data_IF_621033261933
#
_entry.id   IF_621033261933
#
_cell.length_a   1.000
_cell.length_b   1.000
_cell.length_c   1.000
_cell.angle_alpha   90.00
_cell.angle_beta   90.00
_cell.angle_gamma   90.00
#
_symmetry.space_group_name_H-M   'P 1'
#
loop_
_entity.id
_entity.type
_entity.pdbx_description
1 polymer ?
#
# COMPACT_ATOMS: atom_id res chain seq x y z
N UNK A 1 16.87 -3.27 -33.69
CA UNK A 1 17.85 -2.53 -32.33
C UNK A 1 16.77 -1.96 -31.86
N UNK A 2 16.68 -2.64 -30.57
CA UNK A 2 15.75 -1.87 -29.83
C UNK A 2 16.32 -0.88 -29.26
N UNK A 3 16.03 0.16 -29.49
CA UNK A 3 16.52 1.51 -28.73
C UNK A 3 16.17 1.67 -27.46
N UNK A 4 17.33 0.90 -26.19
CA UNK A 4 17.19 0.43 -25.01
C UNK A 4 16.71 2.08 -24.64
N UNK A 5 15.43 1.28 -24.04
CA UNK A 5 14.17 2.75 -23.12
C UNK A 5 15.32 2.91 -22.26
N UNK A 6 15.51 4.27 -21.30
CA UNK A 6 16.24 4.39 -20.31
C UNK A 6 15.89 3.73 -19.04
N UNK A 7 16.17 2.63 -18.11
CA UNK A 7 15.60 2.23 -16.96
C UNK A 7 15.89 3.18 -15.80
N UNK A 8 15.10 3.21 -15.09
CA UNK A 8 15.46 3.85 -13.66
C UNK A 8 16.07 2.81 -12.64
N UNK A 9 17.27 3.11 -12.26
CA UNK A 9 18.71 2.90 -11.21
C UNK A 9 17.67 2.84 -9.74
N UNK A 10 17.24 2.02 -9.33
CA UNK A 10 16.33 1.98 -8.07
C UNK A 10 17.29 1.22 -7.07
N UNK A 11 17.76 1.87 -5.82
CA UNK A 11 18.23 1.32 -4.52
C UNK A 11 16.86 1.09 -3.58
N UNK A 12 16.68 -0.57 -3.15
CA UNK A 12 15.84 -1.16 -2.43
C UNK A 12 17.06 -1.35 -0.88
N UNK A 13 16.29 0.10 0.16
CA UNK A 13 16.22 -0.13 1.59
C UNK A 13 15.72 -1.08 2.67
N UNK A 14 16.20 -2.00 3.01
CA UNK A 14 15.76 -3.23 3.99
C UNK A 14 15.70 -4.18 3.31
N UNK A 15 16.27 -5.22 3.16
CA UNK A 15 16.37 -7.22 3.12
C UNK A 15 15.26 -7.67 3.20
N UNK A 16 14.03 -7.07 4.01
CA UNK A 16 13.38 -7.85 5.09
C UNK A 16 11.69 -8.94 4.29
N UNK A 17 11.12 -9.12 4.32
CA UNK A 17 10.59 -9.75 3.92
C UNK A 17 9.81 -9.13 2.63
N UNK A 18 9.14 -7.81 2.60
CA UNK A 18 8.33 -7.62 1.52
C UNK A 18 8.91 -7.33 0.44
N UNK A 19 10.36 -6.74 0.75
CA UNK A 19 11.84 -6.78 -0.34
C UNK A 19 12.05 -8.03 -1.08
N UNK A 20 11.88 -9.29 -0.04
CA UNK A 20 12.28 -10.61 -0.61
C UNK A 20 10.76 -11.08 -1.44
N UNK A 21 10.09 -11.05 -0.71
CA UNK A 21 8.65 -11.27 -1.83
C UNK A 21 8.21 -10.21 -2.72
N UNK A 22 8.63 -9.18 -2.71
CA UNK A 22 7.71 -8.05 -3.58
C UNK A 22 8.80 -7.57 -4.36
N UNK A 23 9.29 -6.49 -3.55
CA UNK A 23 10.79 -5.74 -4.58
C UNK A 23 11.77 -5.79 -4.70
N UNK A 24 12.53 -6.72 -5.13
CA UNK A 24 13.52 -7.23 -4.91
C UNK A 24 13.05 -7.84 -7.41
N UNK A 25 12.60 -9.04 -7.41
CA UNK A 25 11.56 -9.37 -8.39
C UNK A 25 10.81 -8.29 -8.80
N UNK A 26 9.89 -7.37 -8.21
CA UNK A 26 9.52 -6.56 -8.79
C UNK A 26 10.87 -5.50 -9.84
N UNK A 27 11.77 -5.34 -9.28
CA UNK A 27 12.64 -4.24 -9.79
C UNK A 27 13.14 -4.99 -10.97
N UNK A 28 13.43 -6.23 -11.12
CA UNK A 28 14.16 -7.31 -11.69
C UNK A 28 12.98 -7.83 -12.99
N UNK A 29 12.11 -7.54 -12.82
CA UNK A 29 11.38 -7.49 -14.01
C UNK A 29 9.70 -6.72 -14.40
N UNK A 30 10.35 -5.47 -14.19
CA UNK A 30 9.94 -4.38 -14.51
C UNK A 30 10.99 -4.12 -16.14
N UNK A 31 10.13 -3.31 -17.02
CA UNK A 31 10.39 -2.97 -18.62
C UNK A 31 11.38 -1.69 -18.17
N UNK A 32 10.75 -0.81 -17.24
CA UNK A 32 11.60 0.31 -17.10
C UNK A 32 12.64 0.61 -15.88
N UNK A 33 12.09 0.05 -15.14
CA UNK A 33 13.19 -0.32 -13.92
C UNK A 33 14.08 -1.23 -13.88
N UNK A 34 15.46 -1.12 -12.86
CA UNK A 34 16.44 -2.41 -12.68
C UNK A 34 16.91 -2.21 -11.13
N UNK A 35 17.18 -3.41 -10.24
CA UNK A 35 17.68 -3.37 -9.44
C UNK A 35 19.26 -2.81 -9.58
N UNK A 36 19.08 -1.71 -8.65
CA UNK A 36 20.65 -1.26 -8.95
C UNK A 36 21.34 -1.62 -7.73
N UNK A 37 20.84 -1.25 -6.36
CA UNK A 37 21.56 -0.99 -5.62
C UNK A 37 20.39 -2.36 -4.22
N UNK A 38 20.88 -2.35 -3.41
CA UNK A 38 20.50 -2.59 -2.31
C UNK A 38 20.94 -2.60 -0.98
N UNK A 39 20.21 -2.28 0.10
CA UNK A 39 21.13 -1.71 1.53
C UNK A 39 20.68 -2.63 2.73
N UNK A 40 21.15 -2.48 3.41
CA UNK A 40 20.49 -3.49 5.11
C UNK A 40 21.85 -3.79 5.93
N UNK A 41 21.51 -3.04 6.85
CA UNK A 41 22.38 -3.04 8.02
C UNK A 41 22.96 -4.70 8.81
N UNK A 42 22.10 -5.47 8.48
CA UNK A 42 22.67 -7.38 8.39
C UNK A 42 23.06 -7.43 7.36
N UNK A 43 24.76 -7.66 7.86
CA UNK A 43 25.41 -7.97 6.92
C UNK A 43 25.39 -9.54 5.96
N UNK A 44 24.64 -9.87 7.08
CA UNK A 44 24.74 -11.37 6.92
C UNK A 44 23.45 -11.87 5.80
N UNK A 45 22.38 -10.88 6.02
CA UNK A 45 21.59 -10.76 5.07
C UNK A 45 21.62 -10.48 3.89
N UNK A 46 22.33 -8.99 4.07
CA UNK A 46 22.50 -8.24 2.85
C UNK A 46 23.39 -9.20 1.79
N UNK A 47 24.63 -10.07 1.96
CA UNK A 47 25.13 -11.16 1.03
C UNK A 47 24.38 -12.03 0.91
N UNK A 48 23.32 -12.36 1.55
CA UNK A 48 22.24 -13.62 1.26
C UNK A 48 21.92 -13.61 -0.08
N UNK A 49 21.11 -12.32 -0.22
CA UNK A 49 20.09 -11.29 -0.93
C UNK A 49 20.96 -10.82 -2.07
N UNK A 50 22.07 -10.54 -1.89
CA UNK A 50 23.00 -10.08 -3.17
C UNK A 50 23.33 -11.30 -3.74
N UNK A 51 23.54 -12.20 -3.58
CA UNK A 51 23.59 -13.41 -3.98
C UNK A 51 22.94 -14.12 -4.76
N UNK A 52 21.53 -14.08 -4.07
CA UNK A 52 20.43 -14.47 -4.78
C UNK A 52 19.82 -13.33 -6.46
N UNK A 53 19.73 -11.89 -5.59
CA UNK A 53 19.33 -10.99 -6.43
C UNK A 53 20.16 -10.11 -7.62
N UNK A 54 21.64 -10.59 -7.28
CA UNK A 54 22.49 -10.26 -8.18
C UNK A 54 22.45 -8.65 -8.35
N UNK A 55 22.03 -7.62 -7.35
CA UNK A 55 21.88 -6.40 -7.51
C UNK A 55 23.73 -5.91 -8.13
N UNK A 56 23.65 -4.60 -9.11
CA UNK A 56 24.96 -4.11 -9.07
C UNK A 56 25.78 -3.38 -8.14
N UNK A 57 25.44 -2.95 -6.98
CA UNK A 57 25.71 -2.17 -5.74
C UNK A 57 25.21 -2.85 -4.41
N UNK A 58 25.74 -2.88 -3.41
CA UNK A 58 25.62 -3.62 -1.91
C UNK A 58 25.80 -2.53 -0.95
N UNK A 59 25.03 -1.90 0.00
CA UNK A 59 25.42 -0.59 1.18
C UNK A 59 25.01 -1.58 2.28
N UNK A 60 25.41 -1.25 3.53
CA UNK A 60 25.21 -1.56 4.29
C UNK A 60 25.03 -0.12 5.29
N UNK A 61 25.07 0.46 4.79
CA UNK A 61 25.15 2.13 5.19
C UNK A 61 24.33 3.12 3.93
N UNK A 62 23.12 3.29 4.64
CA UNK A 62 21.80 3.71 3.61
C UNK A 62 22.24 5.21 3.31
N UNK A 63 23.06 6.18 3.81
CA UNK A 63 23.49 7.15 3.83
C UNK A 63 24.66 7.29 2.12
N UNK A 64 25.80 5.81 2.42
CA UNK A 64 26.27 5.71 0.89
C UNK A 64 25.82 5.01 -0.30
N UNK A 65 24.51 4.76 0.36
CA UNK A 65 23.73 4.57 -0.92
C UNK A 65 22.92 5.57 -1.81
N UNK A 66 22.35 6.57 -0.67
CA UNK A 66 21.97 7.64 -0.75
C UNK A 66 22.96 8.97 -1.52
N UNK A 67 24.76 8.49 -1.39
CA UNK A 67 25.48 9.52 -1.95
C UNK A 67 25.71 8.66 -3.12
N UNK A 68 25.48 7.72 -3.80
CA UNK A 68 25.58 7.17 -5.07
C UNK A 68 24.86 7.98 -6.66
N UNK A 69 25.73 8.88 -7.02
CA UNK A 69 24.69 9.38 -8.26
C UNK A 69 24.11 8.10 -9.16
N UNK A 70 23.85 7.51 -9.26
CA UNK A 70 23.63 6.62 -10.19
C UNK A 70 22.04 5.87 -9.20
N UNK A 71 22.30 6.36 -8.02
CA UNK A 71 20.62 5.79 -7.64
C UNK A 71 19.79 7.07 -7.61
N UNK A 72 18.38 6.68 -8.59
CA UNK A 72 17.93 7.94 -9.15
C UNK A 72 16.81 7.58 -8.18
N UNK A 73 16.43 6.54 -7.83
CA UNK A 73 15.52 6.25 -7.22
C UNK A 73 15.52 5.31 -5.98
N UNK A 74 14.72 5.34 -4.87
CA UNK A 74 15.09 4.14 -3.62
C UNK A 74 13.12 3.32 -3.29
N UNK A 75 13.47 2.49 -3.16
CA UNK A 75 12.86 1.63 -2.52
C UNK A 75 12.59 1.32 -1.03
N UNK A 76 11.84 2.05 0.03
CA UNK A 76 11.69 1.96 1.37
C UNK A 76 10.94 0.91 1.92
N UNK A 77 11.34 -0.37 2.31
CA UNK A 77 11.02 -1.67 2.95
C UNK A 77 11.42 -2.31 3.81
N UNK A 78 11.49 -1.12 4.56
CA UNK A 78 11.77 -1.45 6.42
C UNK A 78 10.58 -1.32 7.48
N UNK A 79 11.13 -1.79 8.70
CA UNK A 79 9.47 -1.12 9.87
C UNK A 79 9.01 0.20 9.53
N UNK A 80 7.86 0.31 9.77
CA UNK A 80 7.03 1.59 9.84
C UNK A 80 7.12 2.63 10.40
N UNK A 81 7.87 2.41 11.64
CA UNK A 81 8.36 3.44 12.12
C UNK A 81 9.65 4.55 11.96
N UNK A 82 10.63 3.60 10.69
CA UNK A 82 11.04 4.37 9.92
C UNK A 82 11.33 4.80 8.95
N UNK A 83 10.14 4.69 8.65
CA UNK A 83 9.44 4.99 6.77
C UNK A 83 9.66 6.48 6.54
N UNK A 84 9.44 7.71 7.73
CA UNK A 84 9.10 8.94 6.95
C UNK A 84 10.50 9.72 7.39
N UNK A 85 11.30 9.20 8.33
CA UNK A 85 13.24 9.36 8.18
C UNK A 85 13.72 8.95 7.45
N UNK A 86 13.95 7.74 6.66
CA UNK A 86 14.19 7.06 5.83
C UNK A 86 14.07 7.61 4.54
N UNK A 87 12.48 8.28 4.21
CA UNK A 87 11.88 9.06 3.00
C UNK A 87 12.60 10.25 2.55
N UNK A 88 12.87 11.35 4.10
CA UNK A 88 13.08 12.47 4.55
C UNK A 88 14.77 12.58 4.21
N UNK A 89 15.24 11.51 4.60
CA UNK A 89 16.49 11.49 3.84
C UNK A 89 17.07 11.21 2.27
N UNK A 90 16.09 10.88 1.94
CA UNK A 90 16.00 9.92 0.30
C UNK A 90 15.81 11.57 -0.45
N UNK A 91 14.33 12.32 -0.09
CA UNK A 91 14.20 13.62 -0.81
C UNK A 91 15.53 14.71 -0.32
N UNK A 92 15.86 14.87 0.74
CA UNK A 92 16.93 15.75 0.62
C UNK A 92 18.46 15.61 0.16
N UNK A 93 18.60 13.76 -0.04
CA UNK A 93 19.89 13.25 -0.87
C UNK A 93 19.13 13.48 -2.51
N UNK A 94 17.99 14.02 -3.02
CA UNK A 94 17.49 14.66 -4.15
C UNK A 94 17.10 13.05 -4.92
N UNK A 95 16.78 12.22 -4.17
CA UNK A 95 15.96 11.00 -4.57
C UNK A 95 15.02 11.20 -4.83
N UNK A 96 13.82 10.43 -5.56
CA UNK A 96 12.70 9.71 -5.57
C UNK A 96 12.55 8.58 -4.89
N UNK A 97 11.36 8.59 -4.39
CA UNK A 97 10.77 7.25 -2.97
C UNK A 97 9.57 6.99 -3.60
N UNK A 98 9.98 5.45 -3.40
CA UNK A 98 8.70 4.52 -3.11
C UNK A 98 8.69 3.69 -1.84
N UNK A 99 7.75 4.73 -1.17
CA UNK A 99 7.79 3.93 0.59
C UNK A 99 6.53 2.95 0.76
N UNK A 100 7.02 2.21 1.38
CA UNK A 100 5.74 0.64 2.03
C UNK A 100 4.81 1.63 2.50
N UNK A 101 3.48 0.84 2.64
CA UNK A 101 2.70 1.84 3.78
C UNK A 101 2.83 0.34 4.60
N UNK A 102 2.15 1.37 6.18
CA UNK A 102 1.93 2.47 5.90
C UNK A 102 2.88 3.64 5.66
N UNK A 103 2.37 5.32 5.66
CA UNK A 103 3.95 5.82 5.24
C UNK A 103 3.79 6.48 6.44
N UNK A 104 3.45 6.27 7.42
CA UNK A 104 3.97 6.35 9.11
C UNK A 104 3.34 5.89 10.23
N UNK A 105 3.71 6.49 11.09
CA UNK A 105 3.09 5.66 12.50
C UNK A 105 2.06 6.72 13.22
N UNK A 106 2.39 8.06 12.96
CA UNK A 106 1.54 9.06 13.25
C UNK A 106 0.98 10.29 12.12
N UNK A 107 -0.28 10.89 12.57
CA UNK A 107 -0.30 11.62 11.50
C UNK A 107 0.46 13.04 11.10
N UNK A 108 1.07 13.38 12.36
CA UNK A 108 2.13 14.76 12.06
C UNK A 108 3.27 14.25 11.42
N UNK A 109 4.49 13.52 11.31
CA UNK A 109 5.38 12.57 10.50
C UNK A 109 4.71 12.63 9.19
N UNK A 110 3.52 12.07 9.28
CA UNK A 110 3.33 12.02 7.62
C UNK A 110 3.51 13.34 7.15
N UNK A 111 2.66 14.32 7.77
CA UNK A 111 2.87 15.78 7.10
C UNK A 111 3.60 16.59 7.22
N UNK A 112 5.07 16.08 7.84
CA UNK A 112 6.12 17.06 7.99
C UNK A 112 6.75 16.17 6.19
N UNK A 113 7.04 14.87 6.25
CA UNK A 113 7.02 14.56 5.17
C UNK A 113 6.41 15.12 3.98
N UNK A 114 5.13 15.15 3.77
CA UNK A 114 4.40 15.55 3.03
C UNK A 114 4.73 17.27 2.61
N UNK A 115 5.39 18.08 4.05
CA UNK A 115 5.56 19.25 3.26
C UNK A 115 6.69 19.27 2.93
N UNK A 116 7.96 19.11 3.41
CA UNK A 116 9.09 18.95 3.31
C UNK A 116 9.22 18.35 1.61
N UNK A 117 8.44 17.26 1.21
CA UNK A 117 8.62 17.06 0.11
C UNK A 117 8.21 17.81 -1.13
N UNK A 118 7.39 18.65 -0.52
CA UNK A 118 6.64 20.04 -1.51
C UNK A 118 7.59 20.38 -2.89
N UNK A 119 8.27 21.04 -2.35
CA UNK A 119 9.54 21.34 -2.45
C UNK A 119 10.84 21.15 -3.03
N UNK A 120 10.69 19.65 -2.56
CA UNK A 120 12.25 18.86 -3.19
C UNK A 120 12.61 18.66 -4.61
N UNK A 121 11.21 18.72 -5.06
CA UNK A 121 11.24 18.19 -6.73
C UNK A 121 11.19 16.47 -6.98
N UNK A 122 11.28 15.84 -5.82
CA UNK A 122 11.17 14.88 -6.05
C UNK A 122 9.76 13.77 -5.54
N UNK A 123 9.63 12.68 -6.50
CA UNK A 123 8.36 11.98 -6.86
C UNK A 123 8.25 10.92 -5.37
N UNK A 124 7.38 10.97 -4.34
CA UNK A 124 7.06 10.15 -3.97
C UNK A 124 6.04 9.70 -3.50
N UNK A 125 5.80 8.06 -3.62
CA UNK A 125 4.88 7.10 -3.70
C UNK A 125 4.49 6.59 -2.72
N UNK A 126 3.71 5.98 -2.03
CA UNK A 126 3.39 5.37 -1.11
C UNK A 126 3.02 3.35 -1.52
N UNK A 127 3.37 2.40 -1.04
CA UNK A 127 3.41 1.43 -1.56
C UNK A 127 1.91 0.83 -1.29
N UNK A 128 1.35 1.36 -2.02
CA UNK A 128 -0.67 0.93 -1.97
C UNK A 128 -0.54 -0.14 -3.36
N UNK A 129 -0.12 -1.01 -3.23
CA UNK A 129 0.13 -1.77 -4.74
C UNK A 129 -1.07 -2.31 -5.20
N UNK A 130 -2.37 -2.03 -4.43
CA UNK A 130 -3.52 -2.89 -5.33
C UNK A 130 -4.47 -2.02 -6.28
N UNK A 131 -3.66 -0.43 -5.92
CA UNK A 131 -3.92 0.49 -6.59
C UNK A 131 -3.76 -0.20 -8.25
N UNK A 132 -2.76 -0.47 -8.52
CA UNK A 132 -2.05 -1.56 -9.54
C UNK A 132 -2.74 -2.66 -10.22
N UNK A 133 -3.83 -3.15 -8.87
CA UNK A 133 -4.49 -4.43 -9.54
C UNK A 133 -5.45 -3.90 -10.97
N UNK A 134 -5.32 -4.91 -11.67
CA UNK A 134 -6.22 -4.42 -13.26
C UNK A 134 -7.66 -4.03 -13.25
N UNK A 135 -7.80 -5.40 -11.87
CA UNK A 135 -9.44 -5.42 -11.67
C UNK A 135 -10.06 -3.93 -11.25
N UNK A 136 -9.00 -3.65 -10.01
CA UNK A 136 -9.60 -2.16 -8.94
C UNK A 136 -9.30 -1.14 -10.05
N UNK A 137 -8.27 -1.25 -10.94
CA UNK A 137 -8.12 -0.09 -12.24
C UNK A 137 -8.88 -0.01 -12.71
N UNK A 138 -9.58 -0.90 -13.10
CA UNK A 138 -11.15 -1.18 -14.08
C UNK A 138 -12.12 -0.39 -12.94
N UNK A 139 -12.39 -1.21 -12.07
CA UNK A 139 -13.62 -0.23 -10.99
C UNK A 139 -13.21 1.05 -11.22
N UNK A 140 -12.27 1.44 -10.94
CA UNK A 140 -11.80 2.76 -10.62
C UNK A 140 -11.97 3.71 -11.82
N UNK A 141 -11.82 3.14 -13.06
CA UNK A 141 -11.76 3.99 -14.03
C UNK A 141 -13.77 4.12 -14.44
N UNK A 142 -14.23 3.11 -14.67
CA UNK A 142 -15.88 3.23 -14.55
C UNK A 142 -16.67 4.18 -13.21
N UNK A 143 -16.17 4.21 -11.99
CA UNK A 143 -16.13 5.08 -10.89
C UNK A 143 -16.15 6.60 -11.52
N UNK A 144 -14.76 6.84 -11.97
CA UNK A 144 -14.72 7.95 -12.92
C UNK A 144 -15.07 8.75 -13.91
N UNK A 145 -15.67 8.00 -14.71
CA UNK A 145 -15.73 8.29 -15.92
C UNK A 145 -17.13 7.65 -16.44
N UNK A 146 -17.99 7.07 -15.66
CA UNK A 146 -19.53 6.77 -15.53
C UNK A 146 -20.64 6.65 -15.34
N UNK A 147 -20.34 6.03 -14.30
CA UNK A 147 -20.80 5.75 -12.93
C UNK A 147 -21.86 6.82 -12.16
N UNK A 148 -21.54 8.22 -12.18
CA UNK A 148 -22.13 9.59 -12.15
C UNK A 148 -21.75 9.49 -10.07
N UNK A 149 -22.88 9.95 -9.61
CA UNK A 149 -23.00 10.44 -8.35
C UNK A 149 -22.63 8.56 -7.94
N UNK A 150 -22.06 8.76 -6.47
CA UNK A 150 -21.83 7.72 -5.64
C UNK A 150 -23.07 7.62 -4.44
N UNK A 151 -24.10 6.47 -4.35
CA UNK A 151 -24.83 6.53 -3.49
C UNK A 151 -24.01 6.17 -1.90
N UNK A 152 -23.21 4.81 -2.14
CA UNK A 152 -22.93 4.23 -0.69
C UNK A 152 -21.75 3.30 -1.68
N UNK A 153 -20.70 3.18 -0.54
CA UNK A 153 -19.74 2.19 -0.49
C UNK A 153 -19.58 1.35 0.59
N UNK A 154 -19.60 -0.28 0.22
CA UNK A 154 -18.82 -1.08 1.22
C UNK A 154 -17.88 -1.70 0.68
N UNK A 155 -16.35 -1.66 1.72
CA UNK A 155 -15.54 -2.59 1.83
C UNK A 155 -15.27 -3.26 2.99
N UNK A 156 -14.54 -4.77 2.86
CA UNK A 156 -14.25 -5.41 3.50
C UNK A 156 -12.81 -6.13 3.23
N UNK A 157 -11.93 -6.37 4.29
CA UNK A 157 -10.94 -7.37 4.15
C UNK A 157 -11.12 -7.78 5.32
N UNK A 158 -10.96 -9.05 5.12
CA UNK A 158 -10.65 -10.48 6.29
C UNK A 158 -9.73 -11.23 5.87
N UNK A 159 -8.41 -11.21 6.91
CA UNK A 159 -7.52 -11.92 6.86
C UNK A 159 -7.96 -13.10 7.72
N UNK A 160 -7.22 -14.30 6.49
CA UNK A 160 -7.19 -15.37 7.29
C UNK A 160 -5.67 -16.05 8.31
N UNK A 161 -5.23 -14.84 9.08
CA UNK A 161 -3.98 -15.02 9.23
C UNK A 161 -4.12 -16.67 10.06
N UNK A 162 -4.58 -17.14 10.64
CA UNK A 162 -5.08 -18.07 11.01
C UNK A 162 -4.65 -19.64 10.42
N UNK A 163 -4.62 -19.46 8.65
CA UNK A 163 -4.43 -20.46 7.77
C UNK A 163 -3.45 -19.98 6.77
N UNK A 164 -2.23 -19.55 6.78
CA UNK A 164 -1.46 -18.78 5.78
C UNK A 164 -1.11 -20.19 4.54
N UNK A 165 -1.55 -21.04 4.51
CA UNK A 165 -1.09 -22.34 3.48
C UNK A 165 -0.77 -21.55 2.06
N UNK A 166 -1.36 -20.70 1.98
CA UNK A 166 -1.17 -20.11 0.63
C UNK A 166 0.09 -19.66 0.21
N UNK A 167 0.05 -18.64 1.26
CA UNK A 167 1.96 -17.94 1.38
C UNK A 167 2.98 -18.69 1.69
N UNK A 168 2.30 -19.54 2.18
CA UNK A 168 3.47 -20.54 2.45
C UNK A 168 4.00 -21.02 1.59
N UNK A 169 3.16 -21.85 0.63
CA UNK A 169 3.14 -22.83 -0.71
C UNK A 169 4.55 -21.81 -1.94
N UNK A 170 3.53 -20.82 -2.03
CA UNK A 170 3.97 -20.30 -2.98
C UNK A 170 4.81 -18.97 -3.08
N UNK A 171 5.62 -18.52 -1.77
CA UNK A 171 6.70 -17.70 -1.66
C UNK A 171 7.53 -18.48 -1.16
N UNK A 172 9.16 -17.82 -2.07
CA UNK A 172 10.46 -18.39 -1.29
C UNK A 172 10.34 -18.23 0.12
N UNK A 173 11.18 -19.59 0.57
CA UNK A 173 11.12 -19.54 2.24
C UNK A 173 11.84 -17.75 3.03
N UNK A 174 11.33 -17.27 3.63
CA UNK A 174 11.80 -15.78 4.32
C UNK A 174 13.84 -16.27 4.80
N UNK A 175 14.05 -15.66 4.43
CA UNK A 175 15.44 -15.53 5.18
C UNK A 175 15.35 -14.54 6.19
N UNK A 176 15.59 -14.50 7.23
CA UNK A 176 15.95 -13.76 8.67
C UNK A 176 17.41 -13.72 8.95
N UNK A 177 17.24 -12.28 9.79
CA UNK A 177 19.00 -11.91 10.01
C UNK A 177 18.49 -11.87 12.14
N UNK A 178 19.18 -12.27 12.73
CA UNK A 178 19.32 -11.62 14.48
C UNK A 178 19.92 -10.26 14.39
N UNK A 179 20.26 -9.84 13.51
CA UNK A 179 20.98 -8.64 12.97
C UNK A 179 20.65 -8.09 12.19
N UNK A 180 19.03 -8.20 12.27
CA UNK A 180 18.75 -6.56 11.49
C UNK A 180 18.17 -5.79 12.57
N UNK A 181 17.92 -4.80 11.56
CA UNK A 181 17.33 -3.36 12.80
C UNK A 181 15.81 -3.66 13.56
N UNK A 182 15.41 -3.64 14.51
CA UNK A 182 14.41 -3.59 14.73
C UNK A 182 13.66 -2.84 15.59
N UNK A 183 12.68 -2.32 15.60
CA UNK A 183 12.26 -1.23 16.54
C UNK A 183 12.39 -1.26 17.86
N UNK A 184 12.13 -0.54 18.59
CA UNK A 184 12.06 -0.56 20.38
C UNK A 184 10.62 -1.31 20.38
N UNK A 185 10.91 -1.98 21.41
CA UNK A 185 9.77 -2.69 21.73
C UNK A 185 9.45 -3.90 20.93
N UNK A 186 8.08 -4.37 21.17
CA UNK A 186 7.68 -5.68 20.17
C UNK A 186 6.28 -4.90 19.42
N UNK A 187 6.03 -3.96 18.47
CA UNK A 187 5.19 -3.56 17.77
C UNK A 187 4.28 -4.78 18.06
N UNK A 188 3.90 -5.68 17.56
CA UNK A 188 3.01 -7.09 17.38
C UNK A 188 2.73 -7.23 19.23
N UNK A 189 2.69 -6.34 20.28
CA UNK A 189 2.16 -6.83 20.73
C UNK A 189 0.84 -5.98 21.09
N UNK A 190 1.09 -4.69 20.98
CA UNK A 190 -0.52 -3.91 21.00
C UNK A 190 -1.38 -4.87 19.36
N UNK A 191 -2.27 -5.69 19.11
CA UNK A 191 -2.70 -6.04 18.45
C UNK A 191 -3.35 -5.12 17.93
N UNK A 192 -4.29 -4.42 18.70
CA UNK A 192 -4.65 -3.21 17.96
C UNK A 192 -4.18 -2.45 16.86
N UNK A 193 -3.19 -1.94 17.12
CA UNK A 193 -2.51 -0.78 17.37
C UNK A 193 -1.59 -1.72 15.49
N UNK A 194 -1.58 -2.71 15.62
CA UNK A 194 -0.61 -3.32 14.25
C UNK A 194 -1.14 -3.95 13.42
N UNK A 195 -3.21 -4.72 13.74
CA UNK A 195 -3.45 -4.38 12.54
C UNK A 195 -4.46 -3.51 12.30
N UNK A 196 -4.26 -2.49 12.36
CA UNK A 196 -5.28 -1.43 12.12
C UNK A 196 -4.35 -0.68 11.10
N UNK A 197 -2.36 -0.83 11.22
CA UNK A 197 -1.63 -0.10 10.53
C UNK A 197 -1.22 -1.35 9.33
N UNK A 198 -1.29 -2.51 9.39
CA UNK A 198 -0.57 -3.33 8.82
C UNK A 198 -2.19 -3.94 7.33
N UNK A 199 -3.50 -4.10 8.44
CA UNK A 199 -4.46 -4.59 7.44
C UNK A 199 -5.16 -3.59 7.12
N UNK A 200 -5.68 -2.45 8.22
CA UNK A 200 -6.37 -1.78 8.04
C UNK A 200 -5.82 -0.47 6.91
N UNK A 201 -4.53 0.08 6.89
CA UNK A 201 -3.89 0.69 5.73
C UNK A 201 -4.52 0.07 4.24
N UNK A 202 -4.59 -1.34 4.03
CA UNK A 202 -5.17 -1.54 2.99
C UNK A 202 -6.47 -1.22 2.69
N UNK A 203 -7.45 -1.95 3.48
CA UNK A 203 -9.10 -1.18 3.66
C UNK A 203 -9.25 0.06 2.97
N UNK A 204 -8.44 0.82 4.22
CA UNK A 204 -8.53 2.16 3.85
C UNK A 204 -8.17 2.72 2.83
N UNK A 205 -7.11 2.58 2.44
CA UNK A 205 -6.49 2.78 0.87
C UNK A 205 -7.81 2.49 -0.39
N UNK A 206 -8.03 0.97 -0.39
CA UNK A 206 -8.94 0.80 -1.27
C UNK A 206 -10.30 1.65 -1.32
N UNK A 207 -10.75 1.62 0.19
CA UNK A 207 -11.73 2.29 0.42
C UNK A 207 -12.37 4.22 0.02
N UNK A 208 -10.46 4.85 0.23
CA UNK A 208 -10.59 6.03 -0.43
C UNK A 208 -10.46 5.99 -1.87
N UNK A 209 -9.19 5.28 -2.47
CA UNK A 209 -8.88 5.37 -3.91
C UNK A 209 -10.38 4.75 -4.83
N UNK A 210 -11.35 4.48 -4.26
CA UNK A 210 -12.89 4.27 -4.69
C UNK A 210 -13.97 5.32 -4.60
N UNK A 211 -13.94 5.29 -3.25
CA UNK A 211 -14.90 6.08 -2.93
C UNK A 211 -14.55 7.59 -2.17
N UNK A 212 -13.25 8.16 -2.54
CA UNK A 212 -13.18 9.49 -2.64
C UNK A 212 -12.85 9.94 -0.97
N UNK A 213 -12.79 11.02 -0.55
CA UNK A 213 -12.13 11.79 0.79
C UNK A 213 -13.14 11.20 1.84
N UNK A 214 -12.92 10.80 3.15
CA UNK A 214 -14.01 10.42 3.83
C UNK A 214 -13.57 11.70 4.73
N UNK A 215 -14.83 12.24 4.98
CA UNK A 215 -15.05 12.91 6.23
C UNK A 215 -14.81 12.65 7.77
N UNK A 216 -15.36 11.77 7.69
CA UNK A 216 -15.92 11.14 9.47
C UNK A 216 -16.17 10.01 9.65
N UNK A 217 -15.64 8.95 10.75
CA UNK A 217 -16.12 7.90 10.97
C UNK A 217 -16.65 7.68 12.40
N UNK A 218 -17.94 6.27 12.27
CA UNK A 218 -18.13 5.80 13.32
C UNK A 218 -17.52 4.55 13.78
N UNK A 219 -16.97 3.85 14.55
CA UNK A 219 -16.57 2.66 14.48
C UNK A 219 -16.68 1.56 15.98
N UNK A 220 -16.38 0.25 15.51
CA UNK A 220 -16.33 -0.45 16.77
C UNK A 220 -16.12 -1.62 16.29
N UNK A 221 -15.15 -2.05 18.20
CA UNK A 221 -14.45 -3.19 17.84
C UNK A 221 -14.87 -4.36 18.67
N UNK A 222 -14.21 -5.39 18.18
CA UNK A 222 -14.34 -6.71 18.87
C UNK A 222 -13.23 -7.29 18.84
N UNK A 223 -13.10 -8.14 20.03
CA UNK A 223 -12.03 -9.04 20.08
C UNK A 223 -12.51 -10.56 20.36
N UNK A 224 -12.09 -11.57 20.35
CA UNK A 224 -12.59 -12.67 20.61
C UNK A 224 -11.66 -13.66 20.31
N UNK A 225 -11.55 -14.75 20.88
CA UNK A 225 -10.67 -16.04 20.73
C UNK A 225 -9.37 -15.96 19.56
N UNK A 226 -8.85 -14.33 19.80
CA UNK A 226 -7.29 -14.42 19.17
C UNK A 226 -7.95 -13.61 17.84
N UNK A 227 -9.17 -13.39 17.31
CA UNK A 227 -9.40 -12.45 16.53
C UNK A 227 -9.91 -11.18 16.76
N UNK A 228 -9.77 -10.07 15.76
CA UNK A 228 -10.47 -8.90 15.96
C UNK A 228 -10.98 -8.30 14.55
N UNK A 229 -12.08 -7.91 14.99
CA UNK A 229 -13.04 -7.06 13.75
C UNK A 229 -13.35 -5.54 14.34
N UNK A 230 -13.21 -4.84 13.35
CA UNK A 230 -13.49 -3.33 12.84
C UNK A 230 -14.73 -2.95 12.24
N UNK A 231 -15.74 -2.67 12.62
CA UNK A 231 -17.07 -2.21 11.88
C UNK A 231 -16.98 -0.87 11.67
N UNK A 232 -17.29 -0.09 10.47
CA UNK A 232 -16.57 1.08 10.48
C UNK A 232 -18.12 1.76 9.77
N UNK A 233 -18.47 2.52 9.79
CA UNK A 233 -19.80 3.89 9.31
C UNK A 233 -18.39 4.70 8.77
N UNK A 234 -18.72 5.30 7.65
CA UNK A 234 -18.20 6.36 6.84
C UNK A 234 -18.96 7.37 6.60
N UNK A 235 -18.42 8.53 6.38
CA UNK A 235 -19.22 9.41 5.73
C UNK A 235 -17.99 10.02 4.79
N UNK A 236 -18.34 10.16 3.73
CA UNK A 236 -17.60 10.88 2.61
C UNK A 236 -18.07 12.38 2.53
N UNK A 237 -17.01 12.90 2.00
CA UNK A 237 -17.10 14.54 1.17
C UNK A 237 -17.90 14.42 0.48
N UNK A 238 -18.74 13.99 -0.66
CA UNK A 238 -19.60 13.99 -1.44
C UNK A 238 -20.67 13.80 -1.01
N UNK A 239 -21.14 13.46 0.26
CA UNK A 239 -22.26 12.92 0.88
C UNK A 239 -22.92 11.57 1.01
N UNK A 240 -21.76 10.37 0.09
CA UNK A 240 -22.11 9.31 0.43
C UNK A 240 -21.91 8.26 1.77
N UNK A 241 -22.29 7.51 1.73
CA UNK A 241 -22.29 6.67 3.30
C UNK A 241 -21.60 5.63 2.46
N UNK A 242 -20.46 4.95 3.51
CA UNK A 242 -19.46 3.93 3.74
C UNK A 242 -19.65 2.76 4.71
N UNK A 243 -19.75 1.78 4.33
CA UNK A 243 -19.52 0.78 5.56
C UNK A 243 -17.79 0.09 5.40
N UNK A 244 -17.22 -0.04 6.07
CA UNK A 244 -16.10 -0.92 6.10
C UNK A 244 -15.84 -1.99 6.89
N UNK A 245 -15.37 -3.05 7.04
CA UNK A 245 -15.48 -4.51 7.56
C UNK A 245 -13.50 -4.90 7.79
N UNK A 246 -13.04 -4.60 8.85
CA UNK A 246 -11.74 -5.16 9.07
C UNK A 246 -12.26 -6.60 10.26
N UNK A 247 -11.59 -7.84 9.64
CA UNK A 247 -11.52 -8.76 10.84
C UNK A 247 -10.46 -9.24 10.07
N UNK A 248 -9.33 -9.96 11.28
CA UNK A 248 -8.48 -10.48 11.15
C UNK A 248 -8.17 -11.47 11.99
N UNK A 249 -7.43 -12.68 11.62
CA UNK A 249 -7.61 -13.96 12.25
C UNK A 249 -8.79 -14.57 12.04
N UNK A 250 -9.88 -14.30 11.09
CA UNK A 250 -10.76 -15.00 10.84
C UNK A 250 -10.56 -16.02 10.43
N UNK A 251 -11.95 -17.28 10.41
CA UNK A 251 -11.99 -18.40 10.34
C UNK A 251 -12.03 -19.01 9.17
N UNK A 252 -11.79 -18.41 7.71
CA UNK A 252 -12.01 -18.77 6.29
C UNK A 252 -11.00 -18.35 5.87
N UNK A 253 -11.32 -18.59 4.64
CA UNK A 253 -10.02 -18.41 3.91
C UNK A 253 -10.27 -16.91 3.58
N UNK A 254 -9.18 -16.22 2.93
CA UNK A 254 -9.13 -15.05 2.28
C UNK A 254 -9.96 -14.29 1.58
N UNK A 255 -10.86 -13.43 2.49
CA UNK A 255 -12.21 -12.98 1.95
C UNK A 255 -11.99 -11.36 1.73
N UNK A 256 -11.64 -10.30 1.06
CA UNK A 256 -11.53 -9.20 0.47
C UNK A 256 -12.48 -8.95 -0.51
N UNK A 257 -12.71 -7.51 -0.67
CA UNK A 257 -13.54 -7.06 -1.94
C UNK A 257 -14.35 -5.57 -1.91
N UNK A 258 -15.58 -4.98 -2.49
CA UNK A 258 -16.03 -3.91 -2.18
C UNK A 258 -17.16 -4.17 -3.03
N UNK A 259 -18.09 -3.65 -2.52
CA UNK A 259 -19.20 -3.23 -3.67
C UNK A 259 -19.79 -1.73 -3.64
N UNK A 260 -20.07 -0.77 -4.83
CA UNK A 260 -20.43 0.24 -4.86
C UNK A 260 -21.70 0.45 -5.69
N UNK A 261 -22.47 1.17 -5.08
CA UNK A 261 -24.03 1.68 -5.72
C UNK A 261 -23.90 3.37 -6.44
N UNK A 262 -24.06 3.49 -7.71
CA UNK A 262 -23.77 5.07 -8.23
C UNK A 262 -25.26 5.40 -9.07
N UNK A 263 -25.54 6.33 -9.08
CA UNK A 263 -25.82 6.82 -10.26
C UNK A 263 -26.29 5.97 -11.75
N UNK A 264 -25.43 6.01 -12.57
CA UNK A 264 -25.29 5.43 -13.68
C UNK A 264 -25.09 3.76 -13.88
N UNK A 265 -24.53 3.29 -12.67
CA UNK A 265 -24.32 1.94 -12.21
C UNK A 265 -23.58 1.40 -10.90
N UNK A 266 -23.28 0.07 -10.83
CA UNK A 266 -22.67 -0.44 -9.74
C UNK A 266 -21.27 -0.94 -10.05
N UNK A 267 -20.81 -1.43 -8.95
CA UNK A 267 -19.32 -1.88 -9.12
C UNK A 267 -19.35 -3.10 -7.78
N UNK A 268 -19.14 -4.39 -8.34
CA UNK A 268 -19.06 -5.36 -7.12
C UNK A 268 -17.19 -5.67 -7.79
N UNK A 269 -16.56 -6.02 -6.36
CA UNK A 269 -14.66 -6.47 -6.81
C UNK A 269 -15.08 -7.68 -5.48
N UNK A 270 -14.28 -8.99 -6.29
CA UNK A 270 -13.59 -9.99 -5.37
C UNK A 270 -12.21 -9.54 -5.33
N UNK A 271 -11.45 -9.07 -4.36
CA UNK A 271 -10.14 -9.09 -4.11
C UNK A 271 -9.34 -10.02 -3.64
N UNK A 272 -8.18 -11.34 -4.65
CA UNK A 272 -7.66 -12.14 -4.38
C UNK A 272 -6.39 -11.74 -2.90
N UNK A 273 -6.34 -12.83 -2.57
CA UNK A 273 -4.96 -12.86 -1.56
C UNK A 273 -3.50 -12.47 -2.74
N UNK A 274 -3.14 -10.89 -2.42
CA UNK A 274 -1.70 -10.22 -3.34
C UNK A 274 -0.68 -11.50 -3.75
N UNK A 275 -0.65 -12.63 -2.78
CA UNK A 275 0.61 -13.33 -3.80
C UNK A 275 -0.14 -14.81 -4.15
N UNK A 276 -1.23 -14.39 -4.67
CA UNK A 276 -1.66 -15.64 -6.24
C UNK A 276 -1.50 -14.73 -7.41
N UNK A 277 -0.91 -13.36 -6.93
CA UNK A 277 -0.52 -12.49 -8.17
C UNK A 277 -1.49 -12.44 -9.39
N UNK A 278 -2.90 -12.65 -8.95
CA UNK A 278 -4.12 -12.60 -9.71
C UNK A 278 -4.97 -11.65 -9.53
N UNK A 279 -5.36 -10.69 -10.59
CA UNK A 279 -6.56 -9.55 -10.50
C UNK A 279 -7.87 -9.70 -10.09
N UNK A 280 -8.37 -8.67 -8.91
CA UNK A 280 -9.30 -8.83 -8.42
C UNK A 280 -10.28 -9.00 -9.73
N UNK A 281 -11.86 -9.78 -9.48
CA UNK A 281 -12.45 -10.43 -10.54
C UNK A 281 -13.36 -8.93 -10.07
N UNK A 282 -14.13 -8.17 -10.76
CA UNK A 282 -14.78 -7.21 -11.50
C UNK A 282 -15.81 -7.43 -12.43
N UNK A 283 -17.31 -6.79 -11.53
CA UNK A 283 -18.01 -6.82 -12.32
C UNK A 283 -18.95 -5.25 -12.39
N UNK A 284 -19.49 -4.81 -13.42
CA UNK A 284 -19.63 -3.53 -13.53
C UNK A 284 -21.20 -3.62 -14.30
N UNK A 285 -22.28 -2.92 -13.57
CA UNK A 285 -23.66 -2.85 -14.13
C UNK A 285 -23.54 -1.09 -14.72
N UNK A 286 -23.72 -1.05 -15.97
CA UNK A 286 -24.02 -0.23 -16.67
C UNK A 286 -25.34 -0.12 -16.72
N UNK A 287 -26.00 1.26 -16.64
CA UNK A 287 -26.98 1.85 -17.23
C UNK A 287 -27.24 2.40 -18.57
N UNK A 288 -25.96 2.76 -18.75
CA UNK A 288 -26.28 3.10 -20.29
C UNK A 288 -26.31 1.84 -21.21
N UNK A 289 -25.99 1.08 -20.77
CA UNK A 289 -26.14 -0.33 -22.16
C UNK A 289 -27.27 -1.34 -21.40
N UNK A 290 -27.28 -1.28 -20.12
CA UNK A 290 -28.46 -2.28 -19.48
C UNK A 290 -27.68 -3.21 -19.09
N UNK A 291 -26.41 -3.32 -19.17
CA UNK A 291 -25.18 -4.55 -19.71
C UNK A 291 -24.78 -4.61 -17.77
N UNK A 292 -24.38 -5.95 -17.93
CA UNK A 292 -23.03 -6.56 -16.93
C UNK A 292 -21.43 -6.21 -18.08
N UNK A 293 -20.83 -5.76 -17.05
CA UNK A 293 -19.23 -5.82 -17.93
C UNK A 293 -18.36 -6.49 -16.97
N UNK A 294 -17.93 -7.36 -17.51
CA UNK A 294 -17.03 -8.47 -16.84
C UNK A 294 -15.46 -8.58 -17.60
N UNK A 295 -14.82 -7.83 -17.24
CA UNK A 295 -13.23 -8.10 -18.03
C UNK A 295 -12.47 -9.54 -17.44
N UNK A 296 -11.87 -9.99 -18.51
CA UNK A 296 -11.12 -11.65 -17.74
C UNK A 296 -10.04 -11.18 -16.84
N UNK A 297 -9.72 -11.36 -16.18
CA UNK A 297 -9.17 -11.37 -14.53
C UNK A 297 -7.50 -12.41 -15.03
N UNK A 298 -6.44 -11.13 -15.11
CA UNK A 298 -5.33 -11.27 -15.30
C UNK A 298 -4.48 -12.01 -13.81
N UNK A 299 -3.11 -12.57 -14.72
CA UNK A 299 -2.55 -13.16 -13.83
C UNK A 299 -1.50 -11.49 -13.56
N UNK A 300 -1.53 -10.92 -12.45
CA UNK A 300 -0.80 -9.57 -12.33
C UNK A 300 -0.19 -9.40 -11.17
N UNK A 301 1.04 -9.49 -11.25
CA UNK A 301 2.28 -8.72 -10.34
C UNK A 301 2.29 -7.71 -9.62
N UNK A 302 1.54 -7.39 -8.83
CA UNK A 302 0.96 -5.86 -8.63
C UNK A 302 2.09 -5.06 -7.90
N UNK A 303 3.15 -5.58 -7.38
CA UNK A 303 4.41 -5.05 -7.44
C UNK A 303 5.22 -4.34 -8.41
N UNK A 304 5.20 -5.02 -9.50
CA UNK A 304 6.34 -5.13 -10.44
C UNK A 304 5.39 -4.13 -10.91
N UNK A 305 4.09 -3.84 -11.50
CA UNK A 305 3.03 -2.70 -11.90
C UNK A 305 3.56 -1.75 -11.08
N UNK A 306 3.39 -1.41 -10.18
CA UNK A 306 3.52 -0.59 -8.99
C UNK A 306 4.92 0.49 -9.39
N UNK A 307 6.10 -0.67 -9.18
CA UNK A 307 7.37 -0.15 -10.12
C UNK A 307 7.68 0.33 -11.26
N UNK A 308 7.28 -0.32 -11.90
CA UNK A 308 6.74 0.40 -13.37
C UNK A 308 5.71 1.59 -13.74
N UNK A 309 4.46 1.73 -13.29
CA UNK A 309 3.99 2.93 -12.96
C UNK A 309 5.05 4.04 -12.30
N UNK A 310 5.63 3.57 -11.27
CA UNK A 310 6.50 4.95 -10.85
C UNK A 310 7.60 5.36 -11.46
N UNK A 311 8.05 4.43 -12.01
CA UNK A 311 9.12 4.43 -13.07
C UNK A 311 8.58 5.44 -14.46
N UNK A 312 6.99 5.04 -14.84
CA UNK A 312 6.82 6.25 -16.12
C UNK A 312 6.26 7.38 -15.49
N UNK A 313 6.30 7.74 -14.30
CA UNK A 313 6.22 9.06 -13.51
C UNK A 313 7.19 10.04 -13.53
N UNK A 314 8.46 9.03 -12.70
CA UNK A 314 9.77 9.33 -12.93
C UNK A 314 10.17 9.89 -14.36
N UNK A 315 10.39 8.93 -14.83
CA UNK A 315 11.22 8.88 -16.25
C UNK A 315 10.33 9.53 -17.61
N UNK A 316 9.41 9.47 -17.69
CA UNK A 316 8.09 9.87 -18.88
C UNK A 316 7.23 11.17 -18.40
N UNK A 317 7.47 11.55 -17.46
CA UNK A 317 6.26 12.14 -16.56
C UNK A 317 5.08 11.89 -16.98
N UNK A 318 4.34 11.22 -16.98
CA UNK A 318 3.27 10.20 -16.58
C UNK A 318 2.10 10.63 -15.40
N UNK A 319 1.13 10.59 -15.20
CA UNK A 319 0.46 10.69 -13.97
C UNK A 319 0.62 9.81 -12.97
N UNK A 320 0.74 9.97 -12.00
CA UNK A 320 1.25 9.07 -10.71
C UNK A 320 -0.49 8.23 -10.46
N UNK A 321 -0.08 7.36 -10.69
CA UNK A 321 -0.99 6.31 -10.75
C UNK A 321 -1.06 5.80 -9.33
N UNK A 322 -0.24 5.64 -8.85
CA UNK A 322 -0.08 4.96 -7.52
C UNK A 322 -0.92 6.05 -6.27
N UNK A 323 -0.73 5.90 -4.81
CA UNK A 323 -1.20 6.49 -3.71
C UNK A 323 0.02 7.73 -3.83
N UNK A 324 0.00 9.06 -3.26
CA UNK A 324 0.32 10.31 -3.43
C UNK A 324 0.73 10.29 -1.73
N UNK A 325 1.51 11.53 -1.51
CA UNK A 325 1.75 11.92 -0.20
C UNK A 325 0.48 12.15 0.51
N UNK A 326 -0.84 13.12 -0.45
CA UNK A 326 -1.74 13.50 0.28
C UNK A 326 -2.43 12.22 0.97
N UNK A 327 -2.44 10.86 0.03
CA UNK A 327 -3.52 9.77 0.28
C UNK A 327 -2.90 8.96 1.05
N UNK A 328 -1.78 9.10 1.59
CA UNK A 328 -0.41 8.49 3.00
C UNK A 328 -1.29 9.13 4.25
N UNK A 329 -1.33 10.78 3.91
CA UNK A 329 -1.57 11.11 5.22
C UNK A 329 -2.78 11.13 5.77
N UNK A 330 -4.14 10.94 4.73
CA UNK A 330 -5.33 11.25 4.48
C UNK A 330 -5.48 9.41 4.99
N UNK A 331 -4.81 8.42 4.94
CA UNK A 331 -4.71 6.99 5.03
C UNK A 331 -4.76 6.94 6.62
N UNK A 332 -3.48 7.71 7.29
CA UNK A 332 -3.68 7.51 8.46
C UNK A 332 -4.34 8.42 9.18
N UNK A 333 -4.75 9.48 9.04
CA UNK A 333 -5.72 10.39 9.84
C UNK A 333 -7.35 9.23 10.10
N UNK A 334 -7.83 8.50 8.49
CA UNK A 334 -8.58 7.66 9.03
C UNK A 334 -8.36 6.78 9.87
N UNK A 335 -7.24 5.75 9.81
CA UNK A 335 -6.90 5.17 10.58
C UNK A 335 -6.86 5.44 11.81
N UNK A 336 -6.35 6.17 12.64
CA UNK A 336 -5.92 6.88 14.11
C UNK A 336 -7.58 7.59 13.96
N UNK A 337 -8.45 8.21 13.30
CA UNK A 337 -10.16 8.21 13.52
C UNK A 337 -10.69 7.13 13.61
N UNK A 338 -10.45 5.48 13.46
CA UNK A 338 -11.57 4.74 13.93
C UNK A 338 -10.48 3.85 14.50
N UNK A 339 -9.35 4.30 14.97
CA UNK A 339 -9.14 3.97 16.23
C UNK A 339 -10.00 4.26 17.73
N UNK A 340 -9.62 6.06 17.60
CA UNK A 340 -10.46 7.24 18.04
C UNK A 340 -11.89 6.66 18.56
N UNK A 341 -12.54 6.19 17.18
CA UNK A 341 -14.08 6.32 17.53
C UNK A 341 -14.31 4.78 18.07
N UNK A 342 -13.50 3.31 17.51
CA UNK A 342 -13.66 2.69 18.53
C UNK A 342 -13.77 2.22 19.83
N UNK A 343 -12.64 3.19 20.59
CA UNK A 343 -12.79 3.34 21.74
C UNK A 343 -13.28 4.29 22.54
N UNK A 344 -14.01 5.59 21.72
CA UNK A 344 -14.79 6.92 22.46
C UNK A 344 -15.95 6.19 22.61
N UNK A 345 -16.46 5.62 21.00
CA UNK A 345 -17.80 5.11 21.01
C UNK A 345 -18.64 6.44 19.56
N UNK A 346 -18.20 7.21 20.05
CA UNK A 346 -18.53 8.99 19.19
C UNK A 346 -17.55 8.75 17.55
N UNK A 347 -18.67 9.60 17.09
CA UNK A 347 -18.04 9.41 15.48
C UNK A 347 -17.05 10.58 15.37
N UNK A 348 -15.66 10.63 15.08
CA UNK A 348 -14.66 11.38 15.03
C UNK A 348 -14.87 12.29 13.07
N UNK A 349 -14.37 13.13 13.33
CA UNK A 349 -13.89 14.05 12.29
C UNK A 349 -12.87 13.99 11.65
N UNK A 350 -12.09 13.65 10.54
CA UNK A 350 -10.91 13.41 9.85
C UNK A 350 -9.80 14.65 10.43
N UNK A 351 -10.40 15.71 9.87
CA UNK A 351 -9.95 17.16 9.88
C UNK A 351 -9.39 17.35 11.70
N UNK A 352 -10.15 16.95 12.99
CA UNK A 352 -9.72 16.68 13.84
C UNK A 352 -8.91 15.91 14.41
N UNK A 353 -7.91 14.67 13.49
CA UNK A 353 -7.38 14.08 14.04
C UNK A 353 -6.34 14.08 14.33
N UNK A 354 -5.16 14.17 15.20
CA UNK A 354 -3.86 13.93 15.42
C UNK A 354 -3.31 12.73 15.84
N UNK A 355 -1.83 12.58 15.99
CA UNK A 355 -1.14 11.43 16.89
C UNK A 355 -1.48 10.35 15.39
N UNK A 356 -1.32 9.25 16.54
CA UNK A 356 -1.23 7.79 16.16
C UNK A 356 -2.36 7.03 16.31
N UNK A 357 -2.50 5.48 15.50
CA UNK A 357 -3.35 4.80 16.23
C UNK A 357 -3.46 4.04 17.75
#
# INVERSE_FOLDING_TARGET
MTTGKKQLNIGVLGCGPISQYGHFEACRRARNARLYAICDVAEDLLGRMAEIHQPTKIYNDYDKMLADPKVEAVIIGIADQFHVEAALKAIVAGKHVLVEKPLGVNVEECEELQRKARHSGCIVQIGNMKRFDPGIAYAKQFIDQEMGEMLALKAWYCDSTYRYTVTENVQPLVQLSPNALRPEGNPKLDKLRYFMLTHGSHLVDTARFLGGEMESVTAWNTQKFGAYNWFVTVQYASGAVGHLDLTVAVRMDWHEGFQIYGEHGSVIGKTYNPWLFKSSDVEVFSVRDGCYHRPLGEDAHFFKLQVEGFAETILEQAPMRGANLEDGVAAMRAMAAIARSAESGDTVKLADVTGGV
#
